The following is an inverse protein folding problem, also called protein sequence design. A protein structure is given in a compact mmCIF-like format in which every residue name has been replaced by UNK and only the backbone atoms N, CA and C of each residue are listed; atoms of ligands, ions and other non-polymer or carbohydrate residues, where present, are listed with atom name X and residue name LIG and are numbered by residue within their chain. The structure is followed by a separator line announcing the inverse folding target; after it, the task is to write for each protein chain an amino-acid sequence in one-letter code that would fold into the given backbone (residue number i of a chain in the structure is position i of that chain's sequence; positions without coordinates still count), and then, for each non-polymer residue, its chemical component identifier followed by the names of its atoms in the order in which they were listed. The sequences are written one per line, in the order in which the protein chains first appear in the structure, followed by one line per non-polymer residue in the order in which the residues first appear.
data_IF_432952965002
#
_entry.id   IF_432952965002
#
_cell.length_a   1.000
_cell.length_b   1.000
_cell.length_c   1.000
_cell.angle_alpha   90.00
_cell.angle_beta   90.00
_cell.angle_gamma   90.00
#
_symmetry.space_group_name_H-M   'P 1'
#
loop_
_entity.id
_entity.type
_entity.pdbx_description
1 polymer ?
#
# COMPACT_ATOMS: atom_id res chain seq x y z
N UNK A 1 -7.26 -28.06 -28.20
CA UNK A 1 -7.63 -27.20 -27.55
C UNK A 1 -6.31 -26.53 -27.01
N UNK A 2 -5.63 -25.55 -26.74
CA UNK A 2 -5.22 -24.92 -25.58
C UNK A 2 -6.02 -24.68 -24.65
N UNK A 3 -5.96 -25.46 -23.30
CA UNK A 3 -6.79 -25.01 -21.93
C UNK A 3 -5.09 -24.19 -21.25
N UNK A 4 -5.04 -23.43 -20.41
CA UNK A 4 -4.61 -22.82 -19.63
C UNK A 4 -5.43 -23.00 -18.32
N UNK A 5 -4.47 -23.39 -17.14
CA UNK A 5 -4.49 -23.75 -15.68
C UNK A 5 -4.24 -22.69 -15.01
N UNK A 6 -3.27 -21.58 -15.59
CA UNK A 6 -3.02 -20.67 -14.73
C UNK A 6 -3.53 -19.04 -15.18
N UNK A 7 -3.65 -18.56 -13.98
CA UNK A 7 -4.31 -16.68 -14.20
C UNK A 7 -3.90 -16.27 -13.71
N UNK A 8 -3.53 -15.07 -14.68
CA UNK A 8 -2.55 -13.73 -14.09
C UNK A 8 -4.40 -12.92 -13.68
N UNK A 9 -3.97 -12.87 -12.14
CA UNK A 9 -5.27 -12.06 -11.35
C UNK A 9 -4.90 -10.93 -10.83
N UNK A 10 -5.41 -10.25 -11.56
CA UNK A 10 -5.28 -8.76 -11.38
C UNK A 10 -6.71 -8.33 -10.73
N UNK A 11 -7.82 -9.03 -10.18
CA UNK A 11 -9.42 -8.80 -10.13
C UNK A 11 -9.12 -7.65 -8.84
N UNK A 12 -9.49 -6.70 -8.73
CA UNK A 12 -10.17 -5.96 -7.70
C UNK A 12 -11.60 -6.05 -7.66
N UNK A 13 -12.21 -7.17 -6.82
CA UNK A 13 -13.79 -7.28 -7.02
C UNK A 13 -14.05 -6.07 -5.78
N UNK A 14 -15.12 -5.00 -6.74
CA UNK A 14 -16.28 -4.06 -6.09
C UNK A 14 -17.31 -4.39 -5.34
N UNK A 15 -17.63 -5.30 -5.65
CA UNK A 15 -18.97 -5.70 -5.17
C UNK A 15 -19.22 -7.54 -4.30
N UNK A 16 -19.89 -7.68 -3.25
CA UNK A 16 -19.84 -8.87 -2.93
C UNK A 16 -20.01 -10.17 -3.96
N UNK A 17 -20.71 -9.53 -4.64
CA UNK A 17 -21.18 -10.88 -5.86
C UNK A 17 -19.51 -11.25 -6.48
N UNK A 18 -19.43 -10.13 -6.99
CA UNK A 18 -17.68 -10.13 -8.10
C UNK A 18 -16.88 -10.86 -6.87
N UNK A 19 -16.67 -10.37 -5.64
CA UNK A 19 -16.01 -11.34 -4.35
C UNK A 19 -16.47 -12.62 -4.69
N UNK A 20 -17.57 -13.34 -4.30
CA UNK A 20 -17.56 -14.68 -4.42
C UNK A 20 -17.39 -15.14 -5.82
N UNK A 21 -17.92 -15.02 -6.92
CA UNK A 21 -17.19 -15.14 -8.44
C UNK A 21 -16.01 -15.54 -8.39
N UNK A 22 -15.42 -14.87 -7.39
CA UNK A 22 -13.59 -14.53 -8.07
C UNK A 22 -13.21 -16.03 -6.75
N UNK A 23 -14.01 -16.18 -5.05
CA UNK A 23 -13.75 -17.17 -4.54
C UNK A 23 -14.15 -18.23 -5.53
N UNK A 24 -15.02 -18.33 -6.38
CA UNK A 24 -15.51 -19.84 -6.83
C UNK A 24 -14.41 -20.30 -7.73
N UNK A 25 -14.21 -19.27 -9.26
CA UNK A 25 -12.90 -19.13 -9.88
C UNK A 25 -11.63 -19.85 -9.23
N UNK A 26 -11.62 -19.06 -8.27
CA UNK A 26 -10.11 -19.84 -7.38
C UNK A 26 -10.46 -20.63 -6.31
N UNK A 27 -11.71 -21.52 -6.75
CA UNK A 27 -11.74 -22.40 -5.76
C UNK A 27 -11.12 -24.29 -6.19
N UNK A 28 -11.29 -23.69 -7.64
CA UNK A 28 -10.97 -25.24 -8.13
C UNK A 28 -9.66 -25.60 -8.60
N UNK A 29 -9.49 -26.91 -8.05
CA UNK A 29 -7.91 -27.05 -7.93
C UNK A 29 -7.07 -26.96 -9.07
N UNK A 30 -7.52 -27.10 -10.43
CA UNK A 30 -7.05 -26.88 -11.19
C UNK A 30 -6.42 -25.70 -11.69
N UNK A 31 -7.09 -24.92 -11.47
CA UNK A 31 -6.73 -23.13 -11.38
C UNK A 31 -5.43 -22.72 -10.39
N UNK A 32 -4.68 -22.32 -10.84
CA UNK A 32 -3.74 -22.36 -10.44
C UNK A 32 -3.47 -20.71 -9.88
N UNK A 33 -3.61 -19.46 -9.49
CA UNK A 33 -3.67 -17.88 -9.50
C UNK A 33 -1.52 -18.05 -9.55
N UNK A 34 -1.86 -16.79 -10.34
CA UNK A 34 -0.07 -16.34 -10.44
C UNK A 34 0.39 -15.95 -8.81
N UNK A 35 -0.54 -14.68 -8.19
CA UNK A 35 -0.42 -14.79 -6.96
C UNK A 35 -1.09 -15.60 -5.85
N UNK A 36 -0.54 -15.86 -4.70
CA UNK A 36 -0.99 -16.40 -3.51
C UNK A 36 -1.99 -15.81 -3.58
N UNK A 37 -3.56 -16.83 -3.09
CA UNK A 37 -4.63 -16.23 -2.55
C UNK A 37 -4.70 -15.30 -1.25
N UNK A 38 -4.07 -15.67 -0.53
CA UNK A 38 -4.13 -14.56 0.68
C UNK A 38 -3.34 -13.58 1.01
N UNK A 39 -2.52 -13.32 0.18
CA UNK A 39 -1.70 -11.81 -0.35
C UNK A 39 -3.16 -10.86 -0.51
N UNK A 40 -3.99 -11.60 -2.07
CA UNK A 40 -4.97 -10.51 -1.59
C UNK A 40 -6.29 -10.34 -0.58
N UNK A 41 -6.37 -11.41 0.49
CA UNK A 41 -7.09 -11.04 1.29
C UNK A 41 -6.46 -10.00 2.37
N UNK A 42 -5.04 -10.32 2.24
CA UNK A 42 -3.95 -9.25 3.36
C UNK A 42 -4.36 -7.92 2.94
N UNK A 43 -3.80 -7.54 1.73
CA UNK A 43 -3.84 -6.55 1.34
C UNK A 43 -4.67 -5.63 1.16
N UNK A 44 -5.88 -6.06 0.68
CA UNK A 44 -7.13 -5.97 0.07
C UNK A 44 -7.81 -4.79 1.49
N UNK A 45 -7.40 -5.52 2.54
CA UNK A 45 -8.03 -4.80 3.52
C UNK A 45 -6.81 -4.19 4.97
N UNK A 46 -6.85 -2.77 4.23
CA UNK A 46 -6.29 -1.98 4.60
C UNK A 46 -5.73 -2.33 6.71
N UNK A 47 -6.71 -2.54 7.27
CA UNK A 47 -6.81 -2.50 8.63
C UNK A 47 -6.54 -3.53 9.16
N UNK A 48 -6.72 -4.80 8.18
CA UNK A 48 -5.79 -6.20 8.41
C UNK A 48 -4.26 -6.31 8.48
N UNK A 49 -3.97 -5.49 7.02
CA UNK A 49 -2.94 -5.06 6.98
C UNK A 49 -1.74 -4.72 8.10
N UNK A 50 -2.30 -3.93 8.62
CA UNK A 50 -1.75 -2.72 9.49
C UNK A 50 -1.94 -3.69 10.94
N UNK A 51 -2.76 -4.58 11.10
CA UNK A 51 -2.67 -5.63 12.33
C UNK A 51 -1.81 -6.86 12.45
N UNK A 52 -1.37 -7.11 10.82
CA UNK A 52 -0.21 -8.07 10.93
C UNK A 52 0.95 -8.27 10.63
N UNK A 53 1.25 -6.76 10.25
CA UNK A 53 2.52 -6.30 10.07
C UNK A 53 2.55 -4.79 10.95
N UNK A 54 2.32 -4.38 12.10
CA UNK A 54 2.04 -3.83 13.35
C UNK A 54 3.91 -3.34 13.62
N UNK A 55 4.45 -4.16 13.79
CA UNK A 55 5.85 -3.34 14.35
C UNK A 55 6.35 -2.81 13.06
N UNK A 56 5.99 -2.65 11.78
CA UNK A 56 6.26 -1.70 11.01
C UNK A 56 5.54 -0.68 10.84
N UNK A 57 4.01 -0.97 10.59
CA UNK A 57 3.02 0.10 10.63
C UNK A 57 2.37 1.18 11.14
N UNK A 58 2.27 2.55 10.69
CA UNK A 58 1.66 3.57 11.25
C UNK A 58 0.34 3.17 12.19
N UNK A 59 0.24 3.62 13.12
CA UNK A 59 -0.94 3.15 14.61
C UNK A 59 -2.24 3.13 13.57
N UNK A 60 -2.93 2.57 13.85
CA UNK A 60 -3.78 2.44 12.94
C UNK A 60 -5.50 1.71 14.25
N UNK A 61 -6.23 2.18 13.36
CA UNK A 61 -7.64 2.02 14.07
C UNK A 61 -8.90 2.02 13.24
N UNK A 62 -10.03 1.38 13.57
CA UNK A 62 -11.10 1.53 12.69
C UNK A 62 -12.13 2.58 12.91
N UNK A 63 -13.01 2.81 12.17
CA UNK A 63 -14.04 3.59 12.29
C UNK A 63 -15.74 2.83 12.33
N UNK A 64 -16.12 2.65 13.28
CA UNK A 64 -17.11 1.88 13.37
C UNK A 64 -18.43 2.68 12.00
N UNK A 65 -18.69 3.50 12.92
CA UNK A 65 -19.93 4.38 11.99
C UNK A 65 -19.53 5.95 12.08
N UNK A 66 -20.60 6.59 11.48
CA UNK A 66 -20.53 8.14 11.53
C UNK A 66 -20.99 8.59 12.76
N UNK A 67 -21.87 7.88 13.71
CA UNK A 67 -22.08 7.85 15.02
C UNK A 67 -21.04 8.61 15.70
N UNK A 68 -21.27 9.71 16.80
CA UNK A 68 -20.37 10.52 17.22
C UNK A 68 -19.33 9.76 18.08
N UNK A 69 -20.45 8.78 19.12
CA UNK A 69 -19.68 7.69 20.20
C UNK A 69 -18.73 6.91 19.48
N UNK A 70 -18.75 6.42 18.22
CA UNK A 70 -18.16 5.27 17.57
C UNK A 70 -16.82 6.15 17.07
N UNK A 71 -17.06 7.33 16.89
CA UNK A 71 -15.60 8.41 16.56
C UNK A 71 -14.91 9.03 17.36
N UNK A 72 -16.31 9.09 18.71
CA UNK A 72 -14.79 9.20 19.37
C UNK A 72 -14.34 7.87 20.63
N UNK A 73 -14.65 6.82 20.29
CA UNK A 73 -14.22 5.57 20.44
C UNK A 73 -13.00 5.71 19.59
N UNK A 74 -13.03 5.65 18.53
CA UNK A 74 -12.11 5.76 17.80
C UNK A 74 -10.49 6.49 17.96
N UNK A 75 -11.24 7.90 17.98
CA UNK A 75 -10.04 9.04 18.17
C UNK A 75 -9.18 8.55 19.61
N UNK A 76 -10.45 7.88 20.93
CA UNK A 76 -9.37 7.93 21.88
C UNK A 76 -8.51 6.11 21.96
N UNK A 77 -8.81 5.29 21.21
CA UNK A 77 -7.93 4.30 21.01
C UNK A 77 -6.82 4.02 20.32
N UNK A 78 -7.12 5.80 19.35
CA UNK A 78 -5.71 5.97 18.13
C UNK A 78 -4.84 6.78 19.10
N UNK A 79 -5.30 7.49 20.31
CA UNK A 79 -4.38 8.12 20.89
C UNK A 79 -3.62 7.34 22.22
N UNK A 80 -4.21 6.34 22.07
CA UNK A 80 -3.83 5.21 23.21
C UNK A 80 -2.58 4.84 22.07
N UNK A 81 -2.91 4.06 21.23
CA UNK A 81 -1.97 3.82 20.31
C UNK A 81 -0.68 4.41 19.87
N UNK A 82 -0.42 5.94 19.66
CA UNK A 82 0.26 6.67 19.27
C UNK A 82 0.93 6.72 20.48
N UNK A 83 0.50 6.77 21.65
CA UNK A 83 0.95 7.28 23.36
C UNK A 83 2.32 5.76 23.31
N UNK A 84 1.41 5.06 23.26
CA UNK A 84 2.41 3.70 23.57
C UNK A 84 3.48 3.43 22.50
N UNK A 85 3.35 4.01 20.96
CA UNK A 85 3.83 3.90 20.09
C UNK A 85 5.73 4.34 20.52
N UNK A 86 6.45 3.48 20.19
CA UNK A 86 7.89 3.61 20.82
C UNK A 86 8.83 5.39 19.98
N UNK A 87 7.92 5.77 18.59
CA UNK A 87 8.45 6.78 17.97
C UNK A 87 7.23 7.68 18.13
N UNK A 88 7.02 8.08 18.78
CA UNK A 88 5.64 8.90 18.73
C UNK A 88 5.83 10.55 18.39
N UNK A 89 6.67 10.57 18.24
CA UNK A 89 6.99 12.15 18.41
C UNK A 89 7.32 12.29 16.49
N UNK A 90 7.51 11.21 15.75
CA UNK A 90 6.68 10.97 14.43
C UNK A 90 5.66 11.54 14.06
N UNK A 91 4.69 11.69 14.77
CA UNK A 91 3.27 11.74 14.35
C UNK A 91 2.76 13.46 14.89
N UNK A 92 2.43 14.19 13.42
CA UNK A 92 1.97 15.57 14.11
C UNK A 92 0.79 15.69 15.27
N UNK A 93 -0.01 16.63 15.02
CA UNK A 93 -1.65 16.71 15.44
C UNK A 93 -2.85 16.25 14.74
N UNK A 94 -2.57 16.34 13.50
CA UNK A 94 -3.29 16.14 12.50
C UNK A 94 -3.39 14.73 12.57
N UNK A 95 -4.68 13.80 11.65
CA UNK A 95 -5.00 13.11 11.69
C UNK A 95 -5.11 11.96 10.05
N UNK A 96 -5.09 10.96 9.77
CA UNK A 96 -5.52 10.78 8.42
C UNK A 96 -6.70 9.73 8.86
N UNK A 97 -7.63 10.29 7.54
CA UNK A 97 -8.69 9.36 8.05
C UNK A 97 -9.00 9.08 6.01
N UNK A 98 -8.86 7.57 5.79
CA UNK A 98 -9.12 6.84 4.81
C UNK A 98 -9.83 5.44 4.29
N UNK A 99 -10.25 5.29 3.19
CA UNK A 99 -10.64 3.94 3.15
C UNK A 99 -10.41 2.64 3.63
N UNK A 100 -11.02 1.80 4.21
CA UNK A 100 -10.41 0.66 4.31
C UNK A 100 -10.17 -0.16 3.19
N UNK A 101 -10.59 -0.53 2.32
CA UNK A 101 -10.89 -1.21 1.28
C UNK A 101 -11.25 -0.06 0.13
N UNK A 102 -9.80 -0.31 -0.64
CA UNK A 102 -10.03 0.93 -1.92
C UNK A 102 -8.14 1.22 -2.47
N UNK A 103 -7.90 1.94 -3.41
CA UNK A 103 -6.64 2.47 -3.96
C UNK A 103 -6.69 3.70 -4.63
N UNK A 104 -5.46 3.75 -4.85
CA UNK A 104 -5.07 5.52 -5.42
C UNK A 104 -5.40 6.44 -5.19
N UNK A 105 -5.53 6.67 -3.47
CA UNK A 105 -5.18 7.86 -2.95
C UNK A 105 -6.67 8.18 -3.16
N UNK A 106 -7.60 7.56 -3.10
CA UNK A 106 -9.34 8.31 -2.83
C UNK A 106 -9.64 7.78 -1.46
N UNK A 107 -10.47 8.89 -0.82
CA UNK A 107 -10.77 8.67 0.12
C UNK A 107 -9.93 8.95 1.62
N UNK A 108 -8.78 9.32 0.63
CA UNK A 108 -7.42 9.52 1.99
C UNK A 108 -7.45 11.39 2.25
N UNK A 109 -7.77 11.51 3.86
CA UNK A 109 -8.44 12.93 4.22
C UNK A 109 -7.43 13.22 5.49
N UNK A 110 -6.71 14.17 4.85
CA UNK A 110 -6.01 14.80 6.32
C UNK A 110 -6.92 15.90 7.05
N UNK A 111 -7.11 15.30 8.31
CA UNK A 111 -7.66 16.36 9.13
C UNK A 111 -6.94 17.08 10.24
N UNK A 112 -6.58 18.15 9.96
CA UNK A 112 -6.10 19.68 11.57
C UNK A 112 -6.48 19.43 12.58
N UNK A 113 -8.12 19.83 12.68
CA UNK A 113 -8.60 20.35 13.78
C UNK A 113 -10.32 20.16 13.65
N UNK A 114 -10.91 19.84 14.85
CA UNK A 114 -12.72 19.17 14.86
C UNK A 114 -12.20 17.77 14.13
N UNK A 115 -11.88 16.75 14.62
CA UNK A 115 -11.85 15.88 14.36
C UNK A 115 -12.82 15.20 14.23
N UNK A 116 -13.79 14.69 15.35
CA UNK A 116 -15.29 14.42 15.45
C UNK A 116 -16.32 14.71 14.44
N UNK A 117 -16.30 16.43 13.90
CA UNK A 117 -17.40 16.82 13.23
C UNK A 117 -16.97 16.50 11.85
N UNK A 118 -15.53 16.57 11.69
CA UNK A 118 -14.95 16.61 10.16
C UNK A 118 -14.98 14.89 9.57
N UNK A 119 -14.49 14.21 10.55
CA UNK A 119 -15.06 12.70 10.33
C UNK A 119 -16.33 12.19 9.64
N UNK A 120 -17.22 12.66 10.92
CA UNK A 120 -18.34 12.41 10.63
C UNK A 120 -19.15 12.73 9.42
N UNK A 121 -19.23 14.32 8.80
CA UNK A 121 -18.96 14.72 7.48
C UNK A 121 -18.52 13.80 6.06
N UNK A 122 -17.26 13.29 6.60
CA UNK A 122 -16.61 12.82 5.60
C UNK A 122 -17.19 11.15 5.38
N UNK A 123 -17.80 10.97 6.48
CA UNK A 123 -18.34 9.48 6.23
C UNK A 123 -19.95 9.69 6.39
N UNK A 124 -20.42 10.56 6.37
CA UNK A 124 -22.23 10.69 6.14
C UNK A 124 -22.29 10.92 4.45
N UNK A 125 -21.23 11.35 3.85
CA UNK A 125 -21.10 11.90 2.58
C UNK A 125 -20.80 10.31 1.80
N UNK A 126 -20.05 9.49 2.58
CA UNK A 126 -20.22 8.28 1.40
C UNK A 126 -20.28 6.99 2.50
N UNK A 127 -21.62 7.11 2.37
CA UNK A 127 -22.50 5.70 3.65
C UNK A 127 -21.59 4.56 3.09
N UNK A 128 -21.28 4.12 2.15
CA UNK A 128 -20.75 3.04 1.28
C UNK A 128 -19.10 2.71 1.77
N UNK A 129 -18.54 3.68 2.17
CA UNK A 129 -17.56 3.43 2.46
C UNK A 129 -17.25 2.74 4.18
N UNK A 130 -16.31 2.09 4.45
CA UNK A 130 -15.25 1.70 5.34
C UNK A 130 -14.23 2.47 5.83
N UNK A 131 -14.06 3.05 7.00
CA UNK A 131 -12.92 4.06 7.18
C UNK A 131 -11.99 3.39 8.39
N UNK A 132 -10.56 3.56 8.10
CA UNK A 132 -9.62 3.56 9.15
C UNK A 132 -9.24 4.77 9.48
N UNK A 133 -8.29 5.04 10.86
CA UNK A 133 -7.93 6.48 11.22
C UNK A 133 -6.52 5.98 11.49
N UNK A 134 -5.92 6.97 11.16
CA UNK A 134 -4.10 7.38 11.52
C UNK A 134 -3.53 8.68 12.14
N UNK A 135 -2.60 8.37 12.89
CA UNK A 135 -1.84 9.93 12.78
C UNK A 135 -1.68 10.30 12.00
N UNK A 136 -0.97 11.64 11.19
CA UNK A 136 -0.69 12.29 10.43
C UNK A 136 1.30 11.80 10.98
N UNK A 137 1.73 11.07 10.11
CA UNK A 137 3.15 11.34 10.09
C UNK A 137 3.43 12.26 9.59
N UNK A 138 4.94 12.90 10.10
CA UNK A 138 5.60 14.05 9.29
C UNK A 138 7.16 13.67 8.39
N UNK A 139 6.76 13.33 7.24
CA UNK A 139 7.66 12.86 6.19
C UNK A 139 7.74 13.78 5.13
N UNK A 140 7.68 14.83 5.04
CA UNK A 140 7.86 16.42 4.23
C UNK A 140 9.76 16.01 4.11
N UNK A 141 10.58 16.12 4.64
CA UNK A 141 12.03 16.07 5.39
C UNK A 141 12.57 14.46 5.59
N UNK A 142 11.82 13.55 5.50
CA UNK A 142 12.13 12.15 6.04
C UNK A 142 13.29 11.34 4.88
N UNK A 143 12.30 11.52 3.40
CA UNK A 143 13.65 11.34 2.54
C UNK A 143 13.39 12.30 1.58
N UNK A 144 14.70 12.25 1.25
CA UNK A 144 15.32 13.48 0.34
C UNK A 144 16.05 12.69 -1.19
N UNK A 145 15.81 13.06 -2.12
CA UNK A 145 15.71 12.76 -3.29
C UNK A 145 16.70 13.76 -4.10
N UNK A 146 17.88 13.90 -4.53
CA UNK A 146 18.35 14.93 -5.10
C UNK A 146 18.30 16.33 -4.88
N UNK A 147 18.52 16.33 -3.19
CA UNK A 147 18.24 17.32 -2.23
C UNK A 147 16.94 18.22 -2.50
N UNK A 148 15.96 17.73 -3.20
CA UNK A 148 14.95 17.40 -3.36
C UNK A 148 13.81 17.55 -1.66
N UNK A 149 13.30 18.28 -0.93
CA UNK A 149 12.50 18.14 0.55
C UNK A 149 10.95 18.01 -0.22
N UNK A 150 10.60 17.41 0.17
CA UNK A 150 8.74 16.97 -0.41
C UNK A 150 8.48 15.34 0.20
N UNK A 151 7.07 15.50 0.47
CA UNK A 151 6.39 14.26 0.69
C UNK A 151 6.63 13.43 -0.49
N UNK A 152 7.45 12.14 0.22
CA UNK A 152 7.86 11.24 -0.72
C UNK A 152 7.61 9.97 -0.11
N UNK A 153 6.96 8.52 -1.13
CA UNK A 153 6.75 7.58 -0.88
C UNK A 153 7.85 6.39 -1.72
N UNK A 154 8.58 5.45 -1.30
CA UNK A 154 9.23 4.74 -1.59
C UNK A 154 8.43 3.56 -1.88
N UNK A 155 8.38 2.78 -3.02
CA UNK A 155 7.61 1.44 -3.66
C UNK A 155 8.63 0.64 -4.00
N UNK A 156 8.49 -0.71 -2.93
CA UNK A 156 9.44 -1.62 -3.97
C UNK A 156 8.79 -2.97 -4.33
N UNK A 157 8.92 -3.35 -5.23
CA UNK A 157 7.86 -4.34 -6.10
C UNK A 157 8.96 -5.64 -5.87
N UNK A 158 8.55 -6.40 -4.78
CA UNK A 158 9.21 -7.91 -4.89
C UNK A 158 8.07 -8.77 -5.96
N UNK A 159 8.89 -9.76 -6.59
CA UNK A 159 8.39 -11.14 -7.16
C UNK A 159 9.16 -12.21 -6.45
N UNK A 160 8.69 -13.20 -6.31
CA UNK A 160 9.46 -14.43 -5.79
C UNK A 160 10.17 -13.88 -4.69
N UNK A 161 9.74 -12.57 -3.52
CA UNK A 161 10.52 -12.69 -2.15
C UNK A 161 11.86 -12.29 -2.33
N UNK A 162 12.04 -11.43 -3.56
CA UNK A 162 13.21 -10.82 -4.23
C UNK A 162 12.91 -8.90 -4.73
N UNK A 163 13.87 -8.01 -4.36
CA UNK A 163 13.68 -6.94 -5.36
C UNK A 163 13.55 -6.93 -6.86
N UNK A 164 12.53 -6.46 -7.23
CA UNK A 164 12.62 -6.65 -9.04
C UNK A 164 12.90 -5.63 -8.96
N UNK A 165 12.46 -4.33 -8.30
CA UNK A 165 12.20 -3.15 -8.84
C UNK A 165 11.73 -2.08 -7.77
N UNK A 166 12.35 -0.67 -7.60
CA UNK A 166 12.24 0.06 -6.94
C UNK A 166 12.10 1.62 -7.50
N UNK A 167 10.85 2.27 -7.62
CA UNK A 167 10.80 3.94 -7.54
C UNK A 167 10.23 4.80 -6.11
N UNK A 168 10.19 6.12 -6.62
CA UNK A 168 10.18 6.95 -5.23
C UNK A 168 8.61 7.43 -6.46
N UNK A 169 8.08 7.91 -5.57
CA UNK A 169 6.66 8.80 -5.78
C UNK A 169 6.81 9.98 -4.78
N UNK A 170 6.72 11.43 -5.49
CA UNK A 170 6.70 12.77 -4.90
C UNK A 170 5.89 13.59 -5.22
N UNK A 171 5.27 13.56 -4.23
CA UNK A 171 3.92 14.37 -4.14
C UNK A 171 3.72 15.98 -4.90
N UNK A 172 2.91 16.03 -5.47
CA UNK A 172 2.74 17.87 -6.19
C UNK A 172 2.61 18.71 -4.86
N UNK A 173 3.16 19.63 -5.59
CA UNK A 173 3.28 20.63 -4.41
C UNK A 173 2.00 21.43 -3.34
N UNK A 174 1.75 21.29 -2.12
CA UNK A 174 0.86 21.68 -1.23
C UNK A 174 -0.14 20.11 -1.08
N UNK A 175 0.32 18.75 -1.57
CA UNK A 175 -0.15 17.80 -1.22
C UNK A 175 0.74 16.63 -0.53
N UNK A 176 0.24 15.88 0.20
CA UNK A 176 1.04 14.66 0.73
C UNK A 176 0.65 13.55 0.22
N UNK A 177 -0.26 13.33 -0.40
CA UNK A 177 -0.85 11.91 -1.18
C UNK A 177 0.47 11.94 -2.44
N UNK A 178 1.07 10.98 -2.73
CA UNK A 178 2.35 10.46 -3.61
C UNK A 178 1.87 9.80 -4.53
N UNK A 179 0.50 9.56 -4.62
CA UNK A 179 0.07 8.52 -5.53
C UNK A 179 0.07 8.82 -6.76
N UNK A 180 0.57 8.38 -8.66
CA UNK A 180 0.42 9.11 -10.06
C UNK A 180 -0.33 9.94 -10.13
N UNK A 181 -2.04 9.04 -10.38
CA UNK A 181 -3.22 9.11 -9.72
C UNK A 181 -3.64 10.63 -9.24
N UNK A 182 -2.85 10.98 -8.09
CA UNK A 182 -3.03 12.05 -7.65
C UNK A 182 -2.39 13.28 -8.11
N UNK A 183 -1.65 13.36 -9.17
CA UNK A 183 -0.53 14.12 -9.79
C UNK A 183 1.23 14.18 -9.31
N UNK A 184 1.20 12.66 -8.48
CA UNK A 184 2.60 12.51 -8.21
C UNK A 184 3.30 12.16 -9.05
N UNK A 185 4.44 12.58 -8.73
CA UNK A 185 5.92 12.39 -9.74
C UNK A 185 6.54 10.93 -9.25
N UNK A 186 6.33 9.77 -10.13
CA UNK A 186 6.92 8.71 -10.46
C UNK A 186 8.49 8.92 -10.87
N UNK A 187 9.31 7.85 -10.27
CA UNK A 187 11.01 8.08 -10.63
C UNK A 187 11.85 6.88 -10.22
N UNK A 188 11.82 6.17 -11.29
CA UNK A 188 12.55 4.52 -11.23
C UNK A 188 14.02 4.71 -10.65
N UNK A 189 14.39 4.31 -9.59
CA UNK A 189 15.26 4.52 -8.89
C UNK A 189 16.24 3.13 -8.37
N UNK A 190 17.12 3.32 -8.47
CA UNK A 190 17.89 1.75 -8.42
C UNK A 190 18.64 1.41 -6.46
N UNK A 191 18.68 0.70 -6.25
CA UNK A 191 18.64 -0.26 -4.98
C UNK A 191 18.78 0.51 -3.95
N UNK A 192 20.43 1.47 -4.70
CA UNK A 192 21.31 1.82 -3.66
C UNK A 192 21.14 3.26 -3.55
N UNK A 193 19.75 3.53 -4.28
CA UNK A 193 19.06 5.01 -3.96
C UNK A 193 18.15 4.91 -2.42
N UNK A 194 17.47 3.34 -2.64
CA UNK A 194 16.32 3.08 -1.12
C UNK A 194 17.30 3.46 0.18
N UNK A 195 16.95 4.25 1.22
CA UNK A 195 17.68 3.98 2.44
C UNK A 195 18.11 2.33 2.93
N UNK A 196 18.70 1.92 3.34
CA UNK A 196 19.27 0.42 4.09
C UNK A 196 18.30 0.06 5.04
N UNK A 197 17.84 1.40 5.95
CA UNK A 197 16.71 0.89 6.61
C UNK A 197 15.50 0.22 5.93
N UNK A 198 15.35 1.16 5.44
CA UNK A 198 14.04 0.75 4.24
C UNK A 198 14.18 -0.94 3.41
N UNK A 199 15.03 -1.37 2.89
CA UNK A 199 15.36 -2.33 2.73
C UNK A 199 15.27 -3.43 3.96
N UNK A 200 16.44 -2.91 5.24
CA UNK A 200 15.97 -3.96 6.31
C UNK A 200 14.10 -4.40 6.82
N UNK A 201 13.37 -2.95 7.03
CA UNK A 201 12.65 -3.22 7.00
C UNK A 201 11.59 -3.86 6.13
N UNK A 202 11.97 -3.66 4.48
CA UNK A 202 10.95 -4.57 3.90
C UNK A 202 11.27 -6.07 3.88
N UNK A 203 12.57 -6.43 4.21
CA UNK A 203 13.19 -7.74 4.34
C UNK A 203 12.66 -8.53 5.46
N UNK A 204 12.09 -7.74 6.56
CA UNK A 204 11.11 -8.24 7.50
C UNK A 204 10.09 -8.78 7.11
N UNK A 205 9.47 -7.83 6.57
CA UNK A 205 7.90 -7.67 5.91
C UNK A 205 8.12 -9.36 4.66
N UNK A 206 8.96 -9.56 4.00
CA UNK A 206 9.02 -10.11 2.82
C UNK A 206 9.48 -11.51 3.39
N UNK A 207 10.18 -11.64 4.66
CA UNK A 207 10.23 -12.94 5.42
C UNK A 207 9.18 -13.37 6.23
N UNK A 208 8.25 -12.35 6.75
CA UNK A 208 7.16 -12.63 7.14
C UNK A 208 5.81 -13.00 6.40
N UNK A 209 5.83 -12.42 5.08
CA UNK A 209 4.64 -12.77 4.13
C UNK A 209 5.09 -14.17 3.94
N UNK A 210 6.65 -14.70 3.70
CA UNK A 210 7.13 -15.80 2.91
C UNK A 210 6.04 -16.26 1.65
N UNK A 211 5.80 -15.33 0.59
CA UNK A 211 5.32 -15.67 -0.68
C UNK A 211 6.26 -16.11 -1.89
N UNK A 212 6.79 -16.44 -2.03
CA UNK A 212 8.06 -17.05 -3.20
C UNK A 212 7.06 -17.37 -4.45
N UNK A 213 5.85 -17.43 -4.75
CA UNK A 213 5.44 -17.50 -5.93
C UNK A 213 4.76 -15.59 -6.36
N UNK A 214 4.93 -15.44 -5.24
CA UNK A 214 4.08 -13.85 -5.74
C UNK A 214 4.43 -13.13 -6.03
N UNK A 215 3.72 -11.60 -6.93
CA UNK A 215 4.07 -10.13 -7.34
C UNK A 215 3.33 -9.33 -6.18
N UNK A 216 4.37 -8.56 -5.07
CA UNK A 216 3.52 -7.40 -4.81
C UNK A 216 4.05 -6.80 -4.93
N UNK A 217 3.79 -4.97 -4.45
CA UNK A 217 4.35 -3.77 -4.17
C UNK A 217 4.19 -3.86 -2.52
N UNK A 218 5.48 -3.29 -1.75
CA UNK A 218 5.21 -2.58 -0.15
C UNK A 218 5.52 -1.32 -0.77
N UNK A 219 4.80 -0.19 0.11
CA UNK A 219 4.65 1.52 -0.02
C UNK A 219 5.40 1.55 1.36
N UNK A 220 6.40 2.64 1.45
CA UNK A 220 7.28 3.22 2.42
C UNK A 220 7.31 4.62 2.51
N UNK A 221 7.54 5.30 4.08
CA UNK A 221 7.34 6.23 3.90
C UNK A 221 8.39 6.78 5.40
N UNK A 222 9.09 7.39 5.17
CA UNK A 222 10.29 7.63 5.95
C UNK A 222 10.04 9.15 6.67
N UNK A 223 9.84 8.84 8.10
CA UNK A 223 9.64 9.99 8.86
C UNK A 223 10.88 11.07 8.94
N UNK A 224 10.38 12.40 9.14
CA UNK A 224 11.08 13.91 9.68
C UNK A 224 12.52 13.36 10.59
N UNK A 225 12.20 12.27 11.35
CA UNK A 225 13.44 11.58 12.30
C UNK A 225 13.95 11.00 11.45
N UNK A 226 13.76 10.27 10.60
CA UNK A 226 14.78 8.77 9.72
C UNK A 226 13.85 7.65 9.96
N UNK A 227 12.71 7.18 10.85
CA UNK A 227 12.12 6.15 10.72
C UNK A 227 11.36 5.82 9.64
N UNK A 228 11.38 4.57 9.71
CA UNK A 228 10.79 3.79 8.69
C UNK A 228 9.28 3.41 8.83
N UNK A 229 8.40 3.63 7.87
CA UNK A 229 7.05 3.02 8.06
C UNK A 229 6.36 2.61 7.27
N UNK A 230 5.75 0.82 7.30
CA UNK A 230 5.22 0.79 6.04
C UNK A 230 4.18 1.39 5.82
N UNK A 231 3.41 1.44 4.70
CA UNK A 231 1.88 2.16 4.68
C UNK A 231 0.78 1.36 3.78
N UNK A 232 1.34 0.77 2.66
CA UNK A 232 0.36 0.15 2.16
C UNK A 232 1.14 -1.48 1.71
N UNK A 233 0.67 -2.38 1.43
CA UNK A 233 1.01 -3.56 0.27
C UNK A 233 -0.26 -3.77 -1.02
N UNK A 234 0.24 -3.69 -1.89
CA UNK A 234 -0.42 -4.08 -3.33
C UNK A 234 -0.16 -5.39 -4.33
N UNK A 235 -1.54 -6.33 -4.44
CA UNK A 235 -0.74 -7.46 -5.20
C UNK A 235 -1.01 -7.12 -6.73
N UNK A 236 -1.05 -6.20 -7.25
CA UNK A 236 -1.52 -5.89 -8.74
C UNK A 236 -0.22 -4.27 -9.06
N UNK A 237 0.74 -4.40 -8.49
CA UNK A 237 1.48 -3.15 -8.82
C UNK A 237 1.25 -2.33 -10.33
N UNK A 238 1.26 -1.04 -10.64
CA UNK A 238 1.40 -0.37 -11.45
C UNK A 238 2.78 -0.50 -12.50
N UNK A 239 1.80 -0.72 -13.81
CA UNK A 239 2.86 -0.31 -14.92
C UNK A 239 2.94 1.35 -14.97
N UNK A 240 4.15 1.99 -14.88
CA UNK A 240 4.40 3.16 -15.96
C UNK A 240 4.58 3.12 -17.09
N UNK A 241 3.70 2.72 -18.17
CA UNK A 241 4.07 3.07 -19.36
C UNK A 241 4.14 3.64 -20.18
N UNK A 242 5.28 4.64 -20.08
CA UNK A 242 5.57 6.16 -21.18
C UNK A 242 7.14 5.46 -21.69
N UNK A 243 6.39 5.32 -23.31
CA UNK A 243 7.33 4.94 -23.87
C UNK A 243 8.35 6.50 -24.43
N UNK A 244 7.87 7.31 -24.41
CA UNK A 244 8.90 8.32 -24.30
C UNK A 244 10.11 8.38 -23.38
N UNK A 245 9.65 7.85 -22.72
CA UNK A 245 10.79 7.78 -21.39
C UNK A 245 11.51 6.46 -21.03
N UNK A 246 12.90 6.24 -21.86
CA UNK A 246 13.13 4.78 -22.16
C UNK A 246 13.38 3.74 -20.59
N UNK A 247 13.94 4.67 -19.27
CA UNK A 247 13.73 3.84 -18.33
C UNK A 247 12.38 3.11 -17.81
N UNK A 248 11.37 3.94 -17.83
CA UNK A 248 10.01 3.61 -17.75
C UNK A 248 9.70 2.28 -18.56
N UNK A 249 9.97 2.40 -19.89
CA UNK A 249 9.91 1.35 -20.57
C UNK A 249 11.14 0.51 -20.16
N UNK A 250 12.06 0.49 -20.41
CA UNK A 250 12.75 -1.16 -19.90
C UNK A 250 12.24 -1.55 -18.20
N UNK A 251 11.55 -0.75 -17.28
CA UNK A 251 11.22 -1.45 -16.16
C UNK A 251 10.32 -1.95 -16.53
N UNK A 252 9.15 -1.58 -17.41
CA UNK A 252 8.16 -2.08 -18.00
C UNK A 252 8.22 -3.46 -18.49
N UNK A 253 9.44 -3.95 -19.35
CA UNK A 253 10.09 -4.31 -19.75
C UNK A 253 10.38 -5.87 -18.60
N UNK A 254 11.07 -5.18 -18.07
CA UNK A 254 11.96 -6.33 -17.04
C UNK A 254 10.53 -6.67 -15.71
N UNK A 255 10.15 -6.67 -15.61
CA UNK A 255 8.55 -6.84 -14.74
C UNK A 255 7.40 -7.70 -15.84
N UNK A 256 7.45 -7.49 -17.23
CA UNK A 256 6.82 -8.35 -17.77
C UNK A 256 7.21 -9.64 -18.31
N UNK A 257 8.73 -9.33 -18.22
CA UNK A 257 9.75 -10.88 -18.58
C UNK A 257 9.56 -11.44 -17.47
N UNK A 258 9.41 -10.82 -16.12
CA UNK A 258 9.78 -11.40 -15.21
C UNK A 258 8.38 -12.41 -14.71
N UNK A 259 7.09 -11.74 -15.05
CA UNK A 259 5.89 -12.36 -14.99
C UNK A 259 6.07 -13.81 -15.91
N UNK A 260 6.08 -13.25 -17.15
CA UNK A 260 6.42 -14.20 -17.89
C UNK A 260 7.18 -15.53 -18.14
N UNK A 261 8.19 -15.38 -17.46
CA UNK A 261 9.08 -16.50 -17.18
C UNK A 261 8.78 -16.85 -16.11
N UNK A 262 8.03 -16.82 -14.96
CA UNK A 262 7.53 -17.26 -13.89
C UNK A 262 6.39 -17.77 -14.73
N UNK A 263 4.98 -17.70 -15.64
CA UNK A 263 4.45 -18.82 -16.06
C UNK A 263 5.14 -20.08 -16.86
N UNK A 264 6.64 -19.74 -17.64
CA UNK A 264 6.85 -20.67 -18.46
C UNK A 264 7.54 -21.84 -17.59
N UNK A 265 8.20 -21.18 -16.26
CA UNK A 265 8.56 -22.13 -15.42
C UNK A 265 7.58 -23.12 -14.66
N UNK A 266 6.64 -22.89 -14.66
CA UNK A 266 5.46 -23.68 -13.89
C UNK A 266 4.30 -24.66 -15.22
N UNK A 267 5.07 -24.39 -16.44
CA UNK A 267 4.85 -24.89 -17.84
C UNK A 267 5.13 -26.17 -17.25
N UNK A 268 6.54 -26.24 -16.85
CA UNK A 268 7.90 -26.92 -17.46
C UNK A 268 8.21 -27.76 -16.04
N UNK A 269 7.72 -27.36 -14.70
CA UNK A 269 7.86 -28.48 -13.62
C UNK A 269 6.42 -29.36 -13.27
#
# INVERSE_FOLDING_TARGET
MAKSTQIFDKISPRSSLRLAERKLLLSHQSIIPFNDPTLFSTFYDKLLTYQLLAPFSIPTTAVLSARVKDITQALSQLRQLVKQHPFSTDFSSALVLKDRFGAGGNHVYKIARNFSHRIQNLMSKNPEVQFVLQPFLAFDHGYTYQNRHAPTDLRLIFHSNQLLQSYIRIAQPQDFRCNEHQGGELIYVDSSAIPASVHTIANQIVQQLNLPGSLYALDFLVSNSGHVYFVEGNTGPGLDWDITKKLNEQKSKQLIRSIVSRFTTRLTA
#
